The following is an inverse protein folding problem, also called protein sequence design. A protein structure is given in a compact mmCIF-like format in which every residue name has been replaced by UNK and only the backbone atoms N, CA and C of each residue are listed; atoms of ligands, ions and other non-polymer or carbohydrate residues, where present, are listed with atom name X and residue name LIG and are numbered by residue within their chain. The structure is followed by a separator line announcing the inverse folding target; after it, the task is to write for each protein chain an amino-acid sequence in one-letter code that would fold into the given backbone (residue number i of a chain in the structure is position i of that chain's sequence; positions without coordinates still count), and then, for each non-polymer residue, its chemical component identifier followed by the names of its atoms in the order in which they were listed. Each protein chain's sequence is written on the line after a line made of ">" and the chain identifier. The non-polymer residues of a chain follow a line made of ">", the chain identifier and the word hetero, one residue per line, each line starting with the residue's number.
data_IF_661112042765
#
_entry.id   IF_661112042765
#
_cell.length_a   1.000
_cell.length_b   1.000
_cell.length_c   1.000
_cell.angle_alpha   90.00
_cell.angle_beta   90.00
_cell.angle_gamma   90.00
#
_symmetry.space_group_name_H-M   'P 1'
#
loop_
_entity.id
_entity.type
_entity.pdbx_description
1 polymer ?
#
# COMPACT_ATOMS: atom_id res chain seq x y z
N UNK A 1 21.89 -13.31 -2.34
CA UNK A 1 21.28 -13.39 -0.66
C UNK A 1 19.81 -12.72 -0.40
N UNK A 2 18.56 -12.90 -0.79
CA UNK A 2 17.84 -12.49 0.25
C UNK A 2 16.27 -13.08 0.02
N UNK A 3 16.39 -13.62 -0.58
CA UNK A 3 15.03 -14.63 -0.32
C UNK A 3 14.02 -14.13 0.72
N UNK A 4 14.61 -14.52 2.01
CA UNK A 4 14.05 -14.37 3.05
C UNK A 4 13.58 -12.66 3.45
N UNK A 5 14.36 -11.92 2.75
CA UNK A 5 14.14 -10.46 3.50
C UNK A 5 12.50 -10.18 2.55
N UNK A 6 12.36 -10.33 1.37
CA UNK A 6 11.90 -10.00 0.18
C UNK A 6 10.33 -11.16 0.47
N UNK A 7 10.50 -11.71 1.42
CA UNK A 7 9.14 -12.90 1.94
C UNK A 7 8.56 -12.20 2.89
N UNK A 8 9.48 -11.76 3.71
CA UNK A 8 9.09 -10.50 5.09
C UNK A 8 8.42 -9.25 4.35
N UNK A 9 9.25 -8.69 3.60
CA UNK A 9 8.63 -7.60 3.27
C UNK A 9 7.26 -7.57 2.66
N UNK A 10 7.13 -8.83 1.97
CA UNK A 10 5.55 -8.87 1.42
C UNK A 10 4.85 -9.15 2.12
N UNK A 11 4.99 -10.08 3.30
CA UNK A 11 3.87 -10.46 4.28
C UNK A 11 3.12 -8.89 5.36
N UNK A 12 4.87 -8.05 5.10
CA UNK A 12 4.43 -6.91 6.20
C UNK A 12 3.60 -5.85 5.08
N UNK A 13 4.09 -5.77 3.59
CA UNK A 13 3.21 -5.00 2.40
C UNK A 13 1.63 -5.28 2.92
N UNK A 14 1.26 -6.48 2.75
CA UNK A 14 0.00 -7.28 2.81
C UNK A 14 -0.89 -6.63 4.21
N UNK A 15 0.10 -7.16 5.42
CA UNK A 15 -0.66 -6.53 6.37
C UNK A 15 -0.90 -5.34 6.86
N UNK A 16 0.25 -4.14 6.31
CA UNK A 16 0.15 -2.71 6.59
C UNK A 16 -0.79 -2.11 5.56
N UNK A 17 -0.78 -2.80 4.43
CA UNK A 17 -2.09 -2.12 3.48
C UNK A 17 -3.28 -2.93 4.10
N UNK A 18 -3.60 -3.93 4.45
CA UNK A 18 -4.65 -4.14 4.53
C UNK A 18 -5.52 -3.98 6.41
N UNK A 19 -4.37 -3.43 7.14
CA UNK A 19 -5.08 -2.35 7.90
C UNK A 19 -4.81 -1.21 8.11
N UNK A 20 -4.35 -0.47 7.43
CA UNK A 20 -4.14 0.72 6.93
C UNK A 20 -3.51 1.28 7.88
N UNK A 21 -2.32 0.58 8.60
CA UNK A 21 -1.89 0.99 10.06
C UNK A 21 -0.83 2.23 10.19
N UNK A 22 -0.01 2.92 9.02
CA UNK A 22 0.48 4.10 8.84
C UNK A 22 -0.78 4.81 9.21
N UNK A 23 -1.59 5.45 8.83
CA UNK A 23 -2.74 6.32 8.83
C UNK A 23 -3.25 6.16 10.25
N UNK A 24 -3.47 4.77 10.81
CA UNK A 24 -4.34 4.84 12.11
C UNK A 24 -2.75 4.97 13.27
N UNK A 25 -1.67 4.31 13.34
CA UNK A 25 -0.79 5.12 13.71
C UNK A 25 -0.61 6.94 13.81
N UNK A 26 -0.58 7.36 12.62
CA UNK A 26 -0.60 8.90 12.72
C UNK A 26 -1.84 9.38 13.55
N UNK A 27 -2.68 9.25 13.03
CA UNK A 27 -4.49 9.76 13.32
C UNK A 27 -4.86 9.34 14.84
N UNK A 28 -4.45 8.36 15.41
CA UNK A 28 -5.13 7.60 17.04
C UNK A 28 -3.78 8.14 17.58
N UNK A 29 -2.42 7.64 17.17
CA UNK A 29 -0.98 7.62 17.86
C UNK A 29 -0.45 8.67 18.08
N UNK A 30 -0.85 9.32 16.80
CA UNK A 30 0.28 10.44 16.73
C UNK A 30 1.59 10.35 16.57
N UNK A 31 1.74 9.12 15.92
CA UNK A 31 3.23 8.79 15.35
C UNK A 31 2.99 8.14 14.25
N UNK A 32 3.91 7.82 13.48
CA UNK A 32 4.24 7.61 12.29
C UNK A 32 3.93 8.46 11.30
N UNK A 33 3.81 9.47 10.22
CA UNK A 33 3.53 10.48 8.91
C UNK A 33 3.44 9.13 8.35
N UNK A 34 2.15 8.80 7.23
CA UNK A 34 2.16 7.43 6.32
C UNK A 34 3.07 7.69 5.24
N UNK A 35 3.79 9.08 5.13
CA UNK A 35 4.72 9.42 4.22
C UNK A 35 6.46 8.38 4.25
N UNK A 36 6.49 8.42 5.91
CA UNK A 36 7.59 7.61 6.10
C UNK A 36 7.81 6.33 6.24
N UNK A 37 6.58 5.94 6.11
CA UNK A 37 6.26 4.35 5.96
C UNK A 37 6.68 4.13 4.36
N UNK A 38 6.37 4.89 3.47
CA UNK A 38 6.50 4.64 2.12
C UNK A 38 7.82 5.10 1.91
N UNK A 39 8.36 5.39 2.26
CA UNK A 39 9.95 5.87 2.44
C UNK A 39 10.74 5.17 3.04
N UNK A 40 10.16 4.44 4.08
CA UNK A 40 11.51 3.51 4.52
C UNK A 40 11.29 2.20 4.06
N UNK A 41 9.78 1.92 3.75
CA UNK A 41 9.30 0.22 2.69
C UNK A 41 10.49 0.04 1.48
N UNK A 42 10.29 1.86 0.84
CA UNK A 42 11.11 2.16 -0.40
C UNK A 42 12.37 1.81 -0.42
N UNK A 43 13.03 2.06 0.15
CA UNK A 43 14.52 2.08 1.04
C UNK A 43 14.77 0.50 1.13
N UNK A 44 13.57 -0.04 1.99
CA UNK A 44 13.96 -1.65 1.98
C UNK A 44 13.86 -2.52 0.61
N UNK A 45 13.32 -2.08 -0.24
CA UNK A 45 12.81 -2.32 -1.27
C UNK A 45 13.75 -2.22 -2.65
N UNK A 46 14.29 -1.26 -2.97
CA UNK A 46 15.41 -0.95 -3.67
C UNK A 46 15.72 -1.79 -4.46
N UNK A 47 16.70 -2.53 -3.68
CA UNK A 47 17.28 -3.56 -4.22
C UNK A 47 16.67 -4.17 -4.89
N UNK A 48 15.61 -4.73 -4.88
CA UNK A 48 14.27 -5.58 -5.50
C UNK A 48 13.82 -4.99 -6.72
N UNK A 49 13.62 -4.13 -6.46
CA UNK A 49 13.00 -3.11 -7.71
C UNK A 49 14.17 -2.76 -9.03
N UNK A 50 15.37 -2.29 -8.58
CA UNK A 50 16.70 -2.23 -9.26
C UNK A 50 16.85 -3.74 -10.18
N UNK A 51 16.81 -4.56 -9.94
CA UNK A 51 17.10 -6.23 -10.24
C UNK A 51 16.10 -6.09 -11.14
N UNK A 52 14.44 -5.65 -10.51
CA UNK A 52 13.54 -6.36 -11.50
C UNK A 52 13.58 -5.90 -12.76
N UNK A 53 13.98 -4.17 -12.84
CA UNK A 53 14.20 -3.64 -13.67
C UNK A 53 15.25 -4.22 -14.92
N UNK A 54 16.29 -4.57 -14.58
CA UNK A 54 17.00 -4.64 -15.14
C UNK A 54 16.75 -6.58 -15.77
N UNK A 55 16.63 -7.29 -15.22
CA UNK A 55 16.51 -8.29 -15.52
C UNK A 55 14.89 -9.31 -15.73
N UNK A 56 14.30 -7.85 -15.74
CA UNK A 56 12.52 -8.57 -16.37
C UNK A 56 11.83 -7.37 -17.01
N UNK A 57 11.17 -7.79 -18.19
CA UNK A 57 10.06 -6.70 -18.43
C UNK A 57 9.00 -6.33 -17.99
N UNK A 58 9.37 -6.04 -16.86
CA UNK A 58 8.80 -5.43 -15.80
C UNK A 58 8.38 -3.78 -16.59
N UNK A 59 9.29 -3.20 -17.45
CA UNK A 59 8.38 -1.96 -17.94
C UNK A 59 7.58 -1.75 -19.22
N UNK A 60 7.48 -3.27 -19.44
CA UNK A 60 6.10 -3.85 -20.35
C UNK A 60 5.14 -4.26 -19.66
N UNK A 61 4.79 -4.17 -18.11
CA UNK A 61 3.39 -4.66 -17.46
C UNK A 61 2.62 -3.22 -17.87
N UNK A 62 1.08 -3.90 -18.02
CA UNK A 62 0.31 -2.32 -18.71
C UNK A 62 0.35 -1.53 -17.25
N UNK A 63 0.40 -2.26 -16.08
CA UNK A 63 0.07 -1.42 -14.64
C UNK A 63 1.49 -0.50 -14.44
N UNK A 64 2.28 -0.71 -15.06
CA UNK A 64 4.11 -0.02 -15.28
C UNK A 64 3.54 1.34 -16.03
N UNK A 65 2.98 0.65 -17.37
CA UNK A 65 2.57 2.14 -18.07
C UNK A 65 1.45 3.07 -17.79
N UNK A 66 0.20 2.52 -17.16
CA UNK A 66 -0.17 3.05 -16.28
C UNK A 66 -0.29 3.86 -15.50
N UNK A 67 1.10 3.21 -14.66
CA UNK A 67 1.30 4.34 -13.45
C UNK A 67 2.08 5.61 -14.29
N UNK A 68 2.68 5.73 -15.22
CA UNK A 68 3.44 6.45 -15.96
C UNK A 68 2.25 7.30 -17.03
N UNK A 69 1.80 6.40 -17.36
CA UNK A 69 0.23 7.69 -17.70
C UNK A 69 -0.58 8.41 -16.55
N UNK A 70 -0.52 7.77 -15.57
CA UNK A 70 -1.39 8.60 -14.47
C UNK A 70 -0.33 9.24 -13.46
N UNK A 71 1.30 9.79 -14.16
CA UNK A 71 1.82 10.41 -13.25
C UNK A 71 1.93 11.60 -14.27
N UNK A 72 2.09 11.69 -15.61
CA UNK A 72 1.92 12.83 -16.62
C UNK A 72 0.38 13.23 -16.55
N UNK A 73 -0.77 12.61 -16.08
CA UNK A 73 -2.03 12.82 -15.91
C UNK A 73 -2.12 13.92 -15.08
N UNK A 74 -1.33 13.61 -13.69
CA UNK A 74 -1.51 14.00 -12.93
C UNK A 74 -0.48 15.32 -12.80
N UNK A 75 0.75 15.24 -13.36
CA UNK A 75 1.54 16.56 -13.55
C UNK A 75 0.89 17.73 -14.07
N UNK A 76 -0.15 17.13 -15.66
CA UNK A 76 -0.64 18.04 -16.47
C UNK A 76 -1.79 18.86 -15.80
N UNK A 77 -2.51 18.13 -15.08
CA UNK A 77 -3.67 18.50 -14.38
C UNK A 77 -3.23 19.60 -13.13
N UNK A 78 -2.41 19.24 -12.72
CA UNK A 78 -1.48 20.10 -11.21
C UNK A 78 -1.00 21.46 -12.76
N UNK A 79 -0.57 21.02 -13.35
CA UNK A 79 -0.07 22.55 -14.01
C UNK A 79 -1.06 23.44 -14.58
N UNK A 80 -2.64 22.98 -15.32
CA UNK A 80 -3.86 23.25 -15.12
C UNK A 80 -4.23 24.35 -13.97
N UNK A 81 -3.96 23.35 -12.96
CA UNK A 81 -4.46 23.76 -11.52
C UNK A 81 -4.21 25.65 -11.28
N UNK A 82 -4.94 25.86 -9.94
CA UNK A 82 -4.40 26.87 -9.46
C UNK A 82 -3.59 26.64 -8.49
N UNK A 83 -2.56 25.73 -8.27
CA UNK A 83 -1.15 25.47 -8.01
C UNK A 83 -1.27 25.62 -6.09
N UNK A 84 -2.25 25.13 -5.53
CA UNK A 84 -2.64 25.86 -4.30
C UNK A 84 -1.88 24.39 -3.29
N UNK A 85 -1.93 24.42 -1.97
CA UNK A 85 -1.19 23.46 -0.94
C UNK A 85 -1.89 22.52 -1.15
N UNK A 86 -2.99 22.51 -0.95
CA UNK A 86 -4.50 21.71 -1.22
C UNK A 86 -4.13 20.65 -2.91
N UNK A 87 -3.71 21.55 -3.80
CA UNK A 87 -3.58 20.77 -5.33
C UNK A 87 -2.28 19.68 -5.19
N UNK A 88 -1.11 20.56 -4.61
CA UNK A 88 0.41 20.06 -4.40
C UNK A 88 -0.18 18.86 -2.89
N UNK A 89 -0.77 19.03 -1.97
CA UNK A 89 -1.27 17.35 -1.36
C UNK A 89 -1.54 16.38 -2.35
N UNK A 90 -2.21 16.59 -3.03
CA UNK A 90 -3.05 15.60 -3.75
C UNK A 90 -1.82 14.99 -5.14
N UNK A 91 -0.89 15.75 -5.68
CA UNK A 91 0.01 15.27 -6.27
C UNK A 91 1.25 14.77 -5.14
N UNK A 92 1.27 15.31 -4.72
CA UNK A 92 2.27 14.02 -3.21
C UNK A 92 1.41 13.05 -3.20
N UNK A 93 -0.04 12.42 -2.68
CA UNK A 93 0.00 11.43 -2.47
C UNK A 93 -0.63 10.56 -3.69
N UNK A 94 -0.42 11.21 -4.76
CA UNK A 94 -0.80 10.07 -6.39
C UNK A 94 0.45 9.66 -6.14
N UNK A 95 1.49 10.69 -6.55
CA UNK A 95 3.02 9.95 -6.95
C UNK A 95 3.17 8.99 -5.23
N UNK A 96 3.08 9.07 -4.39
CA UNK A 96 3.16 8.26 -3.06
C UNK A 96 2.64 7.04 -3.56
N UNK A 97 1.42 6.86 -3.91
CA UNK A 97 0.73 5.74 -4.28
C UNK A 97 1.40 5.19 -5.30
N UNK A 98 1.66 5.85 -6.83
CA UNK A 98 2.53 5.35 -7.59
C UNK A 98 3.82 4.80 -7.45
N UNK A 99 4.57 4.72 -6.47
CA UNK A 99 5.85 4.59 -6.16
C UNK A 99 5.42 3.51 -5.46
N UNK A 100 4.04 3.11 -4.55
CA UNK A 100 4.01 2.14 -3.38
C UNK A 100 3.86 0.67 -4.54
N UNK A 101 3.12 0.99 -5.31
CA UNK A 101 2.39 0.77 -6.56
C UNK A 101 3.63 -0.60 -7.45
N UNK A 102 4.77 0.33 -7.90
CA UNK A 102 6.16 -0.10 -8.38
C UNK A 102 6.59 -1.19 -7.55
N UNK A 103 6.65 -0.69 -6.19
CA UNK A 103 7.26 -1.11 -5.21
C UNK A 103 6.86 -2.73 -5.30
N UNK A 104 5.32 -2.77 -4.70
CA UNK A 104 4.14 -4.45 -5.08
C UNK A 104 4.76 -4.93 -6.00
N UNK A 105 4.92 -4.52 -7.26
CA UNK A 105 4.80 -5.07 -8.43
C UNK A 105 6.66 -5.67 -8.38
N UNK A 106 7.62 -4.98 -8.08
CA UNK A 106 8.75 -5.88 -7.84
C UNK A 106 8.92 -6.91 -7.21
N UNK A 107 8.22 -6.34 -5.77
CA UNK A 107 7.96 -7.57 -4.53
C UNK A 107 7.60 -8.52 -5.04
N UNK A 108 6.21 -8.67 -5.37
CA UNK A 108 5.36 -9.65 -5.65
C UNK A 108 5.48 -10.38 -6.90
N UNK A 109 6.48 -9.85 -8.08
CA UNK A 109 6.69 -10.71 -9.01
C UNK A 109 7.68 -12.44 -9.10
N UNK A 110 8.27 -12.78 -7.59
CA UNK A 110 8.83 -13.52 -6.82
C UNK A 110 7.16 -14.61 -6.69
N UNK A 111 7.38 -15.65 -7.28
CA UNK A 111 6.76 -16.76 -6.66
C UNK A 111 6.11 -17.35 -5.02
N UNK A 112 7.13 -17.34 -4.39
CA UNK A 112 7.69 -17.65 -2.90
C UNK A 112 6.60 -16.29 -2.49
N UNK A 113 6.71 -15.28 -2.56
CA UNK A 113 7.23 -13.88 -1.83
C UNK A 113 5.18 -13.61 -1.82
N UNK A 114 4.52 -13.75 -3.62
CA UNK A 114 3.03 -14.04 -4.01
C UNK A 114 2.35 -14.88 -3.11
N UNK A 115 3.18 -16.36 -3.01
CA UNK A 115 2.54 -17.65 -2.28
C UNK A 115 2.19 -16.76 -0.59
N UNK A 116 3.20 -16.46 -0.18
CA UNK A 116 3.39 -15.72 1.49
C UNK A 116 2.01 -14.68 1.56
N UNK A 117 2.09 -13.83 0.78
CA UNK A 117 1.07 -12.68 0.63
C UNK A 117 -0.13 -13.31 0.18
N UNK A 118 -0.72 -14.45 -0.28
CA UNK A 118 -2.01 -15.28 -0.65
C UNK A 118 -2.12 -15.34 0.46
N UNK A 119 -1.30 -16.06 1.85
CA UNK A 119 -1.75 -17.02 2.65
C UNK A 119 -2.37 -15.53 3.66
N UNK A 120 -1.39 -14.44 3.84
CA UNK A 120 -1.57 -13.78 4.71
C UNK A 120 -2.87 -12.54 4.21
N UNK A 121 -3.36 -12.53 3.16
CA UNK A 121 -4.54 -11.98 2.49
C UNK A 121 -5.98 -13.07 2.99
N UNK A 122 -5.41 -14.52 2.84
CA UNK A 122 -6.34 -15.26 3.44
C UNK A 122 -6.97 -15.34 5.15
N UNK A 123 -5.78 -15.06 5.53
CA UNK A 123 -5.57 -14.90 7.26
C UNK A 123 -6.55 -13.30 7.59
N UNK A 124 -5.98 -12.26 6.55
CA UNK A 124 -6.49 -11.39 7.14
C UNK A 124 -8.29 -11.23 7.01
N UNK A 125 -8.53 -11.49 5.89
CA UNK A 125 -10.52 -11.75 4.94
C UNK A 125 -10.92 -12.89 5.74
N UNK A 126 -10.37 -13.89 6.69
CA UNK A 126 -11.03 -14.27 7.68
C UNK A 126 -10.67 -13.72 8.85
N UNK A 127 -9.69 -12.92 9.66
CA UNK A 127 -10.13 -11.94 10.62
C UNK A 127 -11.11 -10.97 10.69
N UNK A 128 -11.00 -10.26 9.51
CA UNK A 128 -12.54 -9.39 9.10
C UNK A 128 -13.57 -9.88 9.57
N UNK A 129 -13.80 -11.56 8.35
CA UNK A 129 -15.27 -12.04 8.52
C UNK A 129 -15.75 -12.62 10.09
N UNK A 130 -14.47 -12.68 10.93
CA UNK A 130 -14.77 -13.35 12.49
C UNK A 130 -14.99 -11.86 13.36
N UNK A 131 -14.66 -10.33 12.75
CA UNK A 131 -14.84 -9.29 13.56
C UNK A 131 -16.60 -9.39 12.83
N UNK A 132 -16.78 -9.51 11.77
CA UNK A 132 -17.84 -8.93 11.16
C UNK A 132 -18.65 -9.96 12.12
N UNK A 133 -18.67 -11.20 12.10
CA UNK A 133 -19.44 -11.98 12.87
C UNK A 133 -19.73 -11.96 14.49
N UNK A 134 -18.39 -11.26 15.10
CA UNK A 134 -18.42 -10.88 16.51
C UNK A 134 -19.71 -9.58 16.72
N UNK A 135 -19.71 -8.50 15.44
CA UNK A 135 -20.22 -7.30 15.50
C UNK A 135 -21.99 -8.03 15.78
N UNK A 136 -22.53 -8.64 15.18
CA UNK A 136 -23.90 -9.32 14.59
C UNK A 136 -24.65 -9.71 15.86
N UNK A 137 -23.46 -10.20 17.07
CA UNK A 137 -24.16 -10.22 18.12
C UNK A 137 -23.93 -9.84 19.29
N UNK A 138 -22.69 -8.63 19.54
CA UNK A 138 -22.52 -7.97 20.36
C UNK A 138 -22.19 -6.56 19.07
N UNK A 139 -23.66 -5.62 18.72
CA UNK A 139 -22.98 -4.49 18.29
C UNK A 139 -22.63 -3.25 18.94
N UNK A 140 -21.91 -2.47 17.58
CA UNK A 140 -21.02 -1.13 18.57
C UNK A 140 -19.96 -1.82 19.27
N UNK A 141 -19.63 -3.14 19.44
CA UNK A 141 -18.15 -3.61 19.92
C UNK A 141 -16.63 -2.92 19.44
N UNK A 142 -16.54 -2.79 18.01
CA UNK A 142 -15.32 -1.95 17.69
C UNK A 142 -15.94 -0.40 16.83
N UNK A 143 -17.23 -0.20 16.97
CA UNK A 143 -17.21 1.00 16.50
C UNK A 143 -17.14 2.36 17.35
N UNK A 144 -16.73 3.07 16.62
CA UNK A 144 -15.51 4.27 17.37
C UNK A 144 -16.84 5.62 16.72
N UNK A 145 -17.97 5.63 16.11
CA UNK A 145 -18.88 6.14 15.81
C UNK A 145 -20.17 5.94 16.11
N UNK A 146 -20.73 6.32 17.02
CA UNK A 146 -22.55 6.44 17.18
C UNK A 146 -22.87 5.87 16.01
N UNK A 147 -23.85 4.62 15.52
CA UNK A 147 -24.62 4.19 14.81
C UNK A 147 -24.17 3.73 13.44
N UNK A 148 -22.96 3.70 13.43
CA UNK A 148 -22.37 3.38 12.33
C UNK A 148 -21.09 1.68 12.64
N UNK A 149 -21.55 1.08 11.92
CA UNK A 149 -20.75 0.01 12.11
C UNK A 149 -19.66 -0.25 11.87
N UNK A 150 -18.18 -0.71 12.37
CA UNK A 150 -17.37 -0.79 12.03
C UNK A 150 -16.61 -1.08 10.40
N UNK A 151 -17.62 -1.58 10.03
CA UNK A 151 -17.26 -2.44 8.45
C UNK A 151 -17.57 -1.79 7.41
#
# INVERSE_FOLDING_TARGET
>A
MSFPLRNVLAVIAVAVFYTNWPDYAHTRLGILVPYYWVLGFGVLSLPFLFRQIVASDMLKSPVVIWCFGYAWLTILWFVGSTQSEIAWQVVRVRFLAIIELLLFISLFSNQEANRRARQVLVVGVAAGVIIQIYELFFPMAFSEVLGRSAG
#
